data_IF_804691571627
#
_entry.id   IF_804691571627
#
_cell.length_a   1.000
_cell.length_b   1.000
_cell.length_c   1.000
_cell.angle_alpha   90.00
_cell.angle_beta   90.00
_cell.angle_gamma   90.00
#
_symmetry.space_group_name_H-M   'P 1'
#
loop_
_entity.id
_entity.type
_entity.pdbx_description
1 polymer ?
#
# COMPACT_ATOMS: atom_id res chain seq x y z
N UNK A 1 1.75 12.15 -9.60
CA UNK A 1 0.30 11.55 -8.68
C UNK A 1 -0.63 12.36 -8.33
N UNK A 2 -1.94 11.54 -8.40
CA UNK A 2 -2.97 12.32 -8.30
C UNK A 2 -4.01 11.97 -7.32
N UNK A 3 -4.35 12.22 -6.21
CA UNK A 3 -5.35 11.76 -5.01
C UNK A 3 -6.60 12.76 -5.49
N UNK A 4 -7.30 11.39 -5.58
CA UNK A 4 -8.81 11.76 -6.13
C UNK A 4 -9.61 11.83 -4.66
N UNK A 5 -10.19 13.20 -4.16
CA UNK A 5 -11.09 13.40 -3.24
C UNK A 5 -12.61 12.20 -3.41
N UNK A 6 -12.49 11.57 -2.66
CA UNK A 6 -13.82 10.99 -2.47
C UNK A 6 -15.08 11.00 -0.78
N UNK A 7 -16.28 10.74 -0.73
CA UNK A 7 -17.05 10.55 0.35
C UNK A 7 -16.58 9.28 0.87
N UNK A 8 -15.75 8.38 0.78
CA UNK A 8 -15.80 7.11 1.85
C UNK A 8 -13.99 7.64 2.42
N UNK A 9 -14.48 7.04 3.70
CA UNK A 9 -12.98 6.78 4.30
C UNK A 9 -11.66 6.22 3.89
N UNK A 10 -11.47 6.48 2.77
CA UNK A 10 -10.42 6.19 2.15
C UNK A 10 -10.13 7.14 1.05
N UNK A 11 -8.60 7.10 0.74
CA UNK A 11 -7.69 7.88 -0.60
C UNK A 11 -6.98 7.40 -0.97
N UNK A 12 -7.26 7.11 -2.39
CA UNK A 12 -6.17 6.05 -3.23
C UNK A 12 -5.43 6.92 -4.17
N UNK A 13 -4.46 6.53 -4.23
CA UNK A 13 -3.47 6.80 -5.12
C UNK A 13 -2.91 5.94 -5.99
N UNK A 14 -2.41 5.81 -7.44
CA UNK A 14 -1.84 5.32 -8.01
C UNK A 14 -0.52 5.40 -8.26
N UNK A 15 0.26 4.33 -8.18
CA UNK A 15 1.69 4.14 -8.19
C UNK A 15 2.42 4.02 -9.48
N UNK A 16 1.86 4.39 -10.32
CA UNK A 16 1.73 4.46 -11.61
C UNK A 16 2.08 2.62 -12.22
N UNK A 17 1.48 1.35 -11.79
CA UNK A 17 1.12 0.39 -12.39
C UNK A 17 -0.32 0.23 -11.89
N UNK A 18 -0.68 -0.68 -12.80
CA UNK A 18 -2.21 -0.43 -13.08
C UNK A 18 -2.56 -1.76 -12.02
N UNK A 19 -3.41 -1.40 -11.18
CA UNK A 19 -3.88 -2.45 -10.38
C UNK A 19 -3.09 -2.28 -9.07
N UNK A 20 -2.16 -1.47 -8.95
CA UNK A 20 -1.81 -1.05 -7.39
C UNK A 20 -1.63 0.30 -7.12
N UNK A 21 -2.23 0.17 -5.96
CA UNK A 21 -2.15 1.15 -5.48
C UNK A 21 -1.91 1.58 -3.64
N UNK A 22 -2.10 2.90 -3.68
CA UNK A 22 -2.07 3.51 -1.88
C UNK A 22 -2.93 4.12 -1.67
N UNK A 23 -3.32 3.25 -0.31
CA UNK A 23 -4.89 3.02 0.15
C UNK A 23 -4.94 4.04 1.81
N UNK A 24 -5.30 5.61 1.56
CA UNK A 24 -5.51 5.75 3.31
C UNK A 24 -6.63 5.36 4.24
N UNK A 25 -6.51 4.42 5.02
CA UNK A 25 -7.96 4.45 5.90
C UNK A 25 -7.95 5.16 6.88
N UNK A 26 -8.89 5.19 7.39
CA UNK A 26 -9.40 6.44 8.40
C UNK A 26 -10.55 5.53 9.37
N UNK A 27 -9.93 4.59 10.45
CA UNK A 27 -11.08 3.64 11.51
C UNK A 27 -11.01 4.71 12.70
N UNK A 28 -11.76 4.07 13.76
CA UNK A 28 -12.30 4.72 14.57
C UNK A 28 -11.13 4.09 15.60
N UNK A 29 -10.43 3.08 15.42
CA UNK A 29 -9.56 2.54 16.60
C UNK A 29 -8.15 2.16 16.25
N UNK A 30 -7.99 2.69 15.03
CA UNK A 30 -6.78 2.67 13.74
C UNK A 30 -6.74 3.53 12.81
N UNK A 31 -5.64 3.80 12.66
CA UNK A 31 -5.42 4.54 11.30
C UNK A 31 -4.04 3.38 10.41
N UNK A 32 -4.53 3.37 9.00
CA UNK A 32 -3.81 2.64 8.44
C UNK A 32 -3.42 3.14 6.59
N UNK A 33 -2.07 2.88 6.74
CA UNK A 33 -1.51 2.88 4.71
C UNK A 33 -1.61 1.84 4.46
N UNK A 34 -2.47 1.15 3.11
CA UNK A 34 -2.44 0.20 2.41
C UNK A 34 -1.46 0.21 1.42
N UNK A 35 -0.65 -0.83 1.11
CA UNK A 35 -0.10 -0.80 -0.01
C UNK A 35 -0.91 -1.88 -0.88
N UNK A 36 -1.52 -2.03 -1.70
CA UNK A 36 -2.61 -2.80 -2.23
C UNK A 36 -1.95 -3.18 -3.73
N UNK A 37 -2.12 -4.77 -3.84
CA UNK A 37 -1.75 -5.38 -5.24
C UNK A 37 -3.30 -5.94 -5.73
N UNK A 38 -3.93 -5.15 -6.78
CA UNK A 38 -5.32 -5.66 -6.82
C UNK A 38 -5.56 -5.74 -8.52
N UNK A 39 -4.25 -6.76 -8.97
CA UNK A 39 -4.24 -6.43 -10.95
C UNK A 39 -5.34 -7.50 -11.56
N UNK A 40 -5.67 -7.22 -12.70
CA UNK A 40 -6.87 -7.98 -12.86
C UNK A 40 -6.63 -9.89 -12.92
N UNK A 41 -5.33 -10.38 -12.93
CA UNK A 41 -4.87 -11.63 -12.21
C UNK A 41 -4.67 -11.74 -11.26
N UNK A 42 -4.89 -12.85 -10.73
CA UNK A 42 -4.51 -13.36 -8.89
C UNK A 42 -3.07 -13.71 -8.99
N UNK A 43 -2.67 -14.57 -9.65
CA UNK A 43 -1.33 -15.12 -9.72
C UNK A 43 -0.16 -13.68 -10.11
N UNK A 44 -0.46 -12.54 -10.91
CA UNK A 44 0.15 -11.83 -10.68
C UNK A 44 0.07 -11.16 -9.08
N UNK A 45 -0.91 -10.87 -9.10
CA UNK A 45 -0.81 -10.36 -7.59
C UNK A 45 -0.39 -11.13 -6.71
N UNK A 46 -0.29 -12.44 -6.31
CA UNK A 46 0.86 -13.12 -5.71
C UNK A 46 1.72 -13.00 -5.94
N UNK A 47 2.55 -13.69 -6.76
CA UNK A 47 3.90 -13.09 -7.51
C UNK A 47 4.59 -12.19 -7.16
N UNK A 48 3.94 -10.73 -7.25
CA UNK A 48 3.86 -9.40 -7.06
C UNK A 48 4.87 -9.54 -5.40
N UNK A 49 3.51 -10.00 -4.86
CA UNK A 49 3.94 -10.24 -3.39
C UNK A 49 4.93 -10.76 -2.82
N UNK A 50 5.25 -11.85 -3.64
CA UNK A 50 5.88 -12.89 -2.96
C UNK A 50 7.56 -11.89 -3.11
N UNK A 51 7.62 -11.58 -4.60
CA UNK A 51 8.70 -11.11 -4.86
C UNK A 51 9.15 -9.85 -3.83
N UNK A 52 8.21 -8.68 -3.41
CA UNK A 52 8.46 -7.44 -2.38
C UNK A 52 8.32 -8.65 -1.27
N UNK A 53 8.03 -9.06 -1.11
CA UNK A 53 8.27 -9.98 0.58
C UNK A 53 9.68 -10.84 0.92
N UNK A 54 10.17 -10.61 -0.13
CA UNK A 54 11.81 -12.26 -0.19
C UNK A 54 12.61 -11.40 0.93
N UNK A 55 12.65 -9.68 0.87
CA UNK A 55 13.04 -8.78 1.85
C UNK A 55 12.27 -8.09 2.66
N UNK A 56 11.42 -8.54 3.40
CA UNK A 56 10.94 -7.31 4.13
C UNK A 56 11.39 -6.46 5.14
N UNK A 57 12.52 -7.01 5.65
CA UNK A 57 12.88 -6.64 6.91
C UNK A 57 13.42 -5.01 6.28
N UNK A 58 14.08 -5.03 4.83
CA UNK A 58 14.44 -3.38 3.91
C UNK A 58 13.36 -2.64 4.13
N UNK A 59 12.02 -2.93 3.86
CA UNK A 59 10.57 -2.08 3.71
C UNK A 59 10.03 -1.98 4.79
N UNK A 60 10.56 -2.73 6.05
CA UNK A 60 10.38 -2.29 7.17
C UNK A 60 11.28 -1.71 7.92
N UNK A 61 12.49 -1.71 7.67
CA UNK A 61 13.44 -0.39 7.94
C UNK A 61 13.29 1.01 7.03
N UNK A 62 12.97 0.88 5.48
CA UNK A 62 12.43 2.12 4.95
C UNK A 62 11.23 2.96 5.49
N UNK A 63 10.05 2.19 5.57
CA UNK A 63 9.26 2.54 6.30
C UNK A 63 9.42 2.76 7.67
N UNK A 64 10.35 2.08 8.60
CA UNK A 64 10.51 2.72 10.04
C UNK A 64 9.15 2.30 10.93
N UNK A 65 8.53 1.67 10.57
CA UNK A 65 7.46 0.75 10.85
C UNK A 65 7.66 -0.61 10.75
N UNK A 66 7.15 -2.14 12.15
CA UNK A 66 6.94 -2.96 11.14
C UNK A 66 5.42 -3.66 10.46
N UNK A 67 5.76 -3.98 8.97
CA UNK A 67 4.84 -3.78 8.27
C UNK A 67 3.79 -5.39 8.55
N UNK A 68 2.53 -4.98 8.22
CA UNK A 68 1.59 -6.36 7.90
C UNK A 68 1.72 -7.00 6.96
N UNK A 69 2.45 -8.05 6.50
CA UNK A 69 2.25 -8.69 5.15
C UNK A 69 1.33 -9.49 4.52
N UNK A 70 -0.16 -8.73 4.21
CA UNK A 70 -1.03 -10.45 3.98
C UNK A 70 -1.30 -10.48 2.32
N UNK A 71 -0.86 -11.83 2.47
CA UNK A 71 -0.92 -12.05 1.25
C UNK A 71 -2.32 -12.70 0.39
N UNK A 72 -3.35 -13.07 1.09
CA UNK A 72 -4.61 -13.16 1.08
C UNK A 72 -4.81 -14.42 0.37
N UNK A 73 -4.58 -15.48 0.11
CA UNK A 73 -4.66 -17.06 -0.77
C UNK A 73 -6.28 -17.03 -1.28
N UNK A 74 -6.46 -16.84 -0.17
CA UNK A 74 -8.25 -16.59 -0.31
C UNK A 74 -8.86 -15.56 -1.68
N UNK A 75 -8.21 -14.62 -1.74
CA UNK A 75 -8.21 -13.58 -2.46
C UNK A 75 -7.83 -12.76 -3.81
N UNK A 76 -8.33 -12.50 -4.95
CA UNK A 76 -7.71 -12.05 -5.59
C UNK A 76 -6.22 -10.87 -5.52
N UNK A 77 -6.92 -9.83 -4.07
CA UNK A 77 -5.93 -8.80 -3.87
C UNK A 77 -4.36 -9.73 -2.98
N UNK A 78 -3.40 -8.86 -2.83
CA UNK A 78 -2.67 -8.77 -1.74
C UNK A 78 -2.05 -7.67 -1.11
N UNK A 79 -2.06 -7.23 -0.13
CA UNK A 79 -1.36 -6.21 0.07
C UNK A 79 -0.44 -5.92 1.39
N UNK A 80 0.35 -4.72 1.81
CA UNK A 80 1.81 -4.65 2.49
C UNK A 80 0.52 -3.24 3.53
N UNK A 81 0.29 -3.53 4.88
CA UNK A 81 -0.08 -2.33 5.27
C UNK A 81 0.77 -1.89 6.62
N UNK A 82 0.89 -0.77 6.54
CA UNK A 82 1.21 -0.24 8.11
C UNK A 82 0.18 0.71 8.65
N UNK A 83 0.29 0.57 10.32
CA UNK A 83 -0.87 0.95 10.78
C UNK A 83 -0.67 1.05 12.52
N UNK A 84 -1.48 2.41 12.71
CA UNK A 84 -1.27 2.46 14.45
C UNK A 84 -2.62 2.98 14.89
N UNK A 85 -2.34 2.42 16.32
CA UNK A 85 -3.94 2.30 17.19
C UNK A 85 -4.22 3.94 17.43
N UNK A 86 -5.38 4.36 17.49
CA UNK A 86 -5.55 5.45 17.99
C UNK A 86 -7.16 5.44 18.32
N UNK A 87 -7.20 7.06 19.02
CA UNK A 87 -8.63 7.03 19.64
C UNK A 87 -9.24 8.27 18.89
N UNK A 88 -9.84 7.37 17.82
CA UNK A 88 -10.18 8.54 16.68
C UNK A 88 -12.10 8.90 17.37
N UNK A 89 -12.20 8.84 18.25
CA UNK A 89 -13.77 9.22 18.93
C UNK A 89 -13.08 11.08 19.17
N UNK A 90 -12.32 11.19 19.87
CA UNK A 90 -12.02 12.77 20.19
C UNK A 90 -11.55 13.68 18.41
N UNK A 91 -12.16 14.87 18.21
CA UNK A 91 -11.58 15.37 16.75
C UNK A 91 -10.64 16.15 17.38
N UNK A 92 -9.98 16.40 18.24
CA UNK A 92 -8.73 16.65 19.16
C UNK A 92 -7.24 16.29 18.49
N UNK A 93 -7.53 14.41 18.09
CA UNK A 93 -6.44 14.08 17.72
C UNK A 93 -6.32 13.58 16.00
N UNK A 94 -7.31 13.85 15.41
CA UNK A 94 -7.55 14.31 14.09
C UNK A 94 -6.23 15.18 13.21
N UNK A 95 -5.56 16.21 13.89
CA UNK A 95 -4.64 16.41 13.23
C UNK A 95 -3.53 14.96 13.46
N UNK A 96 -3.10 15.05 14.42
CA UNK A 96 -2.45 13.74 14.55
C UNK A 96 -2.24 12.32 14.08
N UNK A 97 -3.75 12.61 13.59
CA UNK A 97 -3.59 11.03 12.78
C UNK A 97 -3.56 11.76 11.57
N UNK A 98 -3.85 12.63 11.04
CA UNK A 98 -3.59 12.83 9.75
C UNK A 98 -2.31 13.26 9.03
N UNK A 99 -1.57 13.65 10.37
CA UNK A 99 -0.03 13.92 9.82
C UNK A 99 0.47 12.60 9.92
N UNK A 100 0.24 11.37 10.68
CA UNK A 100 0.96 10.57 10.81
C UNK A 100 0.31 9.90 9.26
N UNK A 101 -0.92 9.59 8.51
CA UNK A 101 -0.98 8.85 7.70
C UNK A 101 -0.31 10.08 6.61
N UNK A 102 0.37 10.78 6.82
CA UNK A 102 0.79 11.70 5.50
C UNK A 102 2.12 11.25 5.55
N UNK A 103 2.59 11.04 6.26
CA UNK A 103 3.58 10.87 6.64
C UNK A 103 4.25 9.32 6.25
N UNK A 104 3.16 8.64 6.65
CA UNK A 104 3.30 6.77 6.40
C UNK A 104 3.06 6.60 4.51
N UNK A 105 2.34 7.75 4.20
CA UNK A 105 2.06 7.61 2.69
C UNK A 105 3.47 8.00 2.46
N UNK A 106 4.06 9.05 2.72
CA UNK A 106 5.35 9.33 1.93
C UNK A 106 6.09 8.20 1.89
N UNK A 107 6.15 7.72 3.06
CA UNK A 107 7.13 6.36 3.54
C UNK A 107 6.91 4.94 2.46
N UNK A 108 5.63 4.93 2.71
CA UNK A 108 5.34 3.41 1.89
C UNK A 108 5.42 4.07 0.12
N UNK A 109 4.93 5.46 -0.31
CA UNK A 109 5.44 5.26 -1.72
C UNK A 109 6.67 5.35 -2.22
N UNK A 110 7.39 5.54 -1.07
CA UNK A 110 9.18 5.97 -1.47
C UNK A 110 9.34 4.48 -1.43
N UNK A 111 9.02 3.92 -0.68
CA UNK A 111 9.43 2.12 -0.39
C UNK A 111 8.97 0.62 -1.89
N UNK A 112 7.56 1.87 -2.08
CA UNK A 112 6.47 0.59 -3.31
C UNK A 112 7.20 0.77 -4.24
N UNK A 113 6.45 2.19 -4.24
CA UNK A 113 6.46 2.77 -6.36
C UNK A 113 7.44 2.53 -7.31
N UNK A 114 8.28 2.50 -6.90
CA UNK A 114 9.99 1.57 -8.35
C UNK A 114 9.79 0.41 -7.61
N UNK A 115 9.99 -0.52 -6.80
CA UNK A 115 9.95 -1.98 -6.92
C UNK A 115 9.08 -2.39 -7.38
N UNK A 116 7.98 -1.97 -7.34
CA UNK A 116 6.67 -2.64 -7.96
C UNK A 116 6.81 -2.23 -8.91
N UNK A 117 6.81 -1.30 -9.72
CA UNK A 117 7.07 -1.26 -11.38
C UNK A 117 8.39 -1.48 -12.17
N UNK A 118 9.68 -1.91 -11.30
CA UNK A 118 10.16 -2.70 -11.74
C UNK A 118 10.10 -4.25 -11.99
N UNK A 119 9.61 -4.66 -10.93
CA UNK A 119 8.54 -6.13 -10.81
C UNK A 119 7.68 -6.54 -12.03
N UNK A 120 6.67 -5.22 -12.13
CA UNK A 120 5.95 -5.39 -12.89
C UNK A 120 6.38 -5.51 -14.90
N UNK A 121 6.88 -4.90 -14.59
CA UNK A 121 8.15 -4.42 -16.05
C UNK A 121 8.58 -5.61 -16.60
N UNK A 122 8.90 -6.64 -15.56
CA UNK A 122 9.77 -8.10 -15.77
C UNK A 122 8.49 -8.85 -16.30
N UNK A 123 7.24 -8.48 -15.96
CA UNK A 123 6.06 -9.64 -16.14
C UNK A 123 5.87 -8.85 -17.50
N UNK A 124 5.94 -8.40 -18.23
CA UNK A 124 5.56 -7.66 -19.80
C UNK A 124 6.09 -8.92 -20.55
N UNK A 125 5.72 -10.04 -21.40
CA UNK A 125 5.83 -10.43 -22.25
C UNK A 125 7.03 -9.45 -23.27
N UNK A 126 8.62 -9.94 -23.42
CA UNK A 126 8.87 -9.44 -24.42
C UNK A 126 8.29 -8.78 -25.73
N UNK A 127 8.31 -7.47 -26.13
CA UNK A 127 7.34 -6.82 -27.10
C UNK A 127 6.99 -8.27 -28.55
N UNK A 128 5.46 -7.72 -28.56
CA UNK A 128 5.86 -8.46 -30.01
C UNK A 128 5.98 -7.31 -30.46
N UNK A 129 7.27 -7.30 -31.66
CA UNK A 129 7.84 -6.32 -32.29
C UNK A 129 6.50 -6.25 -33.55
#
# INVERSE_FOLDING_TARGET
MAITPSKDHWINSSVGVSGCTLTLIFLRHEVRVEFQLNRSDREENKWLFDQLAEDKGRYDSAVGEPLEWRRMDDKKVSMVVCKTPVQGYSKENWPEMTAWLVEHYRKMDKAFSEPVRALANRMKPGGSD
#
